data_IF_378138371240
#
_entry.id   IF_378138371240
#
_cell.length_a   1.000
_cell.length_b   1.000
_cell.length_c   1.000
_cell.angle_alpha   90.00
_cell.angle_beta   90.00
_cell.angle_gamma   90.00
#
_symmetry.space_group_name_H-M   'P 1'
#
loop_
_entity.id
_entity.type
_entity.pdbx_description
1 polymer ?
#
# COMPACT_ATOMS: atom_id res chain seq x y z
N UNK A 1 8.79 -3.19 -13.45
CA UNK A 1 7.68 -2.83 -12.40
C UNK A 1 6.41 -2.03 -13.85
N UNK A 2 4.96 -2.25 -13.32
CA UNK A 2 4.29 -1.38 -14.22
C UNK A 2 3.50 -0.29 -13.24
N UNK A 3 3.34 0.48 -13.21
CA UNK A 3 2.41 1.10 -12.13
C UNK A 3 0.90 1.87 -12.95
N UNK A 4 0.21 1.65 -11.75
CA UNK A 4 -1.20 2.16 -12.32
C UNK A 4 -1.44 2.70 -11.14
N UNK A 5 -2.08 4.22 -11.81
CA UNK A 5 -3.17 4.82 -10.28
C UNK A 5 -4.13 4.22 -9.83
N UNK A 6 -3.79 4.17 -8.52
CA UNK A 6 -4.82 3.45 -7.52
C UNK A 6 -6.34 3.49 -7.98
N UNK A 7 -6.67 4.74 -8.59
CA UNK A 7 -8.21 5.21 -8.38
C UNK A 7 -8.82 4.71 -10.06
N UNK A 8 -7.63 4.00 -10.94
CA UNK A 8 -7.78 3.14 -12.29
C UNK A 8 -7.59 2.24 -12.21
N UNK A 9 -7.34 1.34 -11.07
CA UNK A 9 -7.46 -0.14 -11.19
C UNK A 9 -9.04 -0.83 -11.11
N UNK A 10 -9.29 -1.86 -11.72
CA UNK A 10 -10.60 -2.48 -12.38
C UNK A 10 -10.16 -3.38 -10.74
N UNK A 11 -9.71 -4.44 -10.95
CA UNK A 11 -10.11 -5.32 -9.27
C UNK A 11 -10.00 -4.50 -8.04
N UNK A 12 -10.80 -4.94 -7.74
CA UNK A 12 -11.55 -4.80 -6.31
C UNK A 12 -10.83 -4.89 -4.82
N UNK A 13 -10.33 -5.87 -5.30
CA UNK A 13 -8.90 -6.40 -4.21
C UNK A 13 -7.91 -6.18 -4.46
N UNK A 14 -7.05 -5.59 -3.07
CA UNK A 14 -5.67 -5.52 -2.92
C UNK A 14 -4.78 -6.83 -2.61
N UNK A 15 -4.05 -7.12 -2.78
CA UNK A 15 -3.75 -8.48 -2.50
C UNK A 15 -2.44 -7.71 -1.40
N UNK A 16 -1.89 -9.04 -0.60
CA UNK A 16 -0.47 -8.84 0.11
C UNK A 16 0.54 -8.45 -0.88
N UNK A 17 1.77 -7.74 -0.51
CA UNK A 17 2.83 -7.26 -1.90
C UNK A 17 2.24 -6.17 -2.31
N UNK A 18 0.97 -5.76 -2.28
CA UNK A 18 0.61 -4.64 -3.16
C UNK A 18 1.44 -3.20 -2.35
N UNK A 19 2.18 -2.55 -3.63
CA UNK A 19 2.94 -1.68 -3.30
C UNK A 19 2.24 0.02 -3.64
N UNK A 20 2.35 1.05 -3.00
CA UNK A 20 1.89 2.27 -2.97
C UNK A 20 2.97 3.06 -3.40
N UNK A 21 2.70 3.97 -4.40
CA UNK A 21 3.90 4.74 -4.32
C UNK A 21 3.30 6.26 -4.41
N UNK A 22 3.53 7.22 -3.34
CA UNK A 22 2.78 8.30 -3.50
C UNK A 22 4.09 9.36 -3.02
N UNK A 23 3.69 10.85 -3.42
CA UNK A 23 4.36 12.01 -2.96
C UNK A 23 4.24 11.75 -1.39
N UNK A 24 5.23 12.44 -1.00
CA UNK A 24 5.36 12.43 0.87
C UNK A 24 6.30 13.64 1.44
N UNK A 25 6.16 14.36 2.41
CA UNK A 25 6.58 14.97 3.49
C UNK A 25 7.64 14.50 4.77
N UNK A 26 8.27 15.35 5.08
CA UNK A 26 9.06 15.48 6.28
C UNK A 26 7.98 14.90 6.96
N UNK A 27 8.83 13.67 7.88
CA UNK A 27 9.94 12.89 7.91
C UNK A 27 10.51 11.74 6.55
N UNK A 28 9.65 11.65 5.64
CA UNK A 28 9.32 10.75 4.36
C UNK A 28 10.85 11.66 3.27
N UNK A 29 10.85 10.85 2.43
CA UNK A 29 11.62 11.10 1.21
C UNK A 29 10.15 12.00 0.52
N UNK A 30 10.92 12.34 -0.88
CA UNK A 30 9.49 13.54 -1.09
C UNK A 30 8.58 12.34 -2.12
N UNK A 31 9.00 11.29 -2.19
CA UNK A 31 8.08 10.20 -3.13
C UNK A 31 8.47 8.83 -1.92
N UNK A 32 7.58 8.08 -1.58
CA UNK A 32 7.53 6.70 -1.17
C UNK A 32 6.92 5.75 -1.00
N UNK A 33 6.93 4.37 -0.98
CA UNK A 33 6.62 3.24 -1.39
C UNK A 33 6.00 2.39 0.24
N UNK A 34 5.08 2.70 0.34
CA UNK A 34 4.20 1.88 1.26
C UNK A 34 3.91 0.38 0.71
N UNK A 35 4.36 -0.85 1.25
CA UNK A 35 3.38 -2.15 1.03
C UNK A 35 2.89 -2.37 2.19
N UNK A 36 1.95 -3.63 1.20
CA UNK A 36 0.63 -4.03 2.15
C UNK A 36 1.22 -5.04 2.55
N UNK A 37 1.27 -5.70 3.82
CA UNK A 37 1.46 -7.22 4.28
C UNK A 37 0.61 -7.31 5.01
N UNK A 38 0.64 -9.13 5.41
CA UNK A 38 0.15 -9.45 6.52
C UNK A 38 0.16 -9.26 7.93
N UNK A 39 -0.83 -8.60 9.21
CA UNK A 39 -0.51 -8.41 10.04
C UNK A 39 -1.27 -8.89 11.15
N UNK A 40 -1.15 -10.52 12.11
CA UNK A 40 -2.19 -10.57 12.71
C UNK A 40 -2.46 -10.08 13.88
N UNK A 41 -2.04 -9.06 14.34
CA UNK A 41 -2.34 -8.10 15.11
C UNK A 41 -3.29 -6.75 14.89
N UNK A 42 -3.50 -6.79 13.69
CA UNK A 42 -4.46 -6.04 12.85
C UNK A 42 -5.57 -6.55 12.85
N UNK A 43 -6.93 -6.04 12.75
CA UNK A 43 -8.08 -5.92 12.68
C UNK A 43 -8.69 -6.96 11.63
N UNK A 44 -8.29 -6.22 10.41
CA UNK A 44 -8.05 -6.98 9.02
C UNK A 44 -7.61 -7.75 8.37
N UNK A 45 -6.20 -8.10 9.76
CA UNK A 45 -5.06 -8.55 9.02
C UNK A 45 -4.11 -8.41 8.39
N UNK A 46 -3.90 -7.41 7.84
CA UNK A 46 -3.16 -6.48 7.30
C UNK A 46 -2.79 -4.99 7.89
N UNK A 47 -1.73 -4.74 7.59
CA UNK A 47 -0.97 -3.29 8.08
C UNK A 47 0.03 -2.96 6.82
N UNK A 48 0.24 -1.67 6.31
CA UNK A 48 1.42 -1.18 5.99
C UNK A 48 2.82 -0.75 6.57
N UNK A 49 3.63 -1.00 5.55
CA UNK A 49 5.10 -1.32 6.11
C UNK A 49 5.81 0.06 5.14
N UNK A 50 6.71 1.17 5.34
CA UNK A 50 7.80 1.68 4.36
C UNK A 50 8.68 0.69 3.86
N UNK A 51 8.91 0.81 2.86
CA UNK A 51 9.85 0.51 1.57
C UNK A 51 10.96 0.76 1.37
N UNK A 52 10.91 2.42 1.45
CA UNK A 52 11.77 3.00 1.02
C UNK A 52 12.15 3.96 1.85
N UNK A 53 13.69 4.51 1.88
CA UNK A 53 14.01 5.65 2.26
C UNK A 53 14.72 5.50 4.03
N UNK A 54 14.41 6.43 4.48
CA UNK A 54 15.04 6.49 6.20
C UNK A 54 14.25 5.44 6.62
N UNK A 55 12.42 5.94 6.71
CA UNK A 55 11.60 4.83 7.30
C UNK A 55 11.74 3.27 6.91
N UNK A 56 12.12 3.14 6.14
CA UNK A 56 12.08 1.97 5.42
C UNK A 56 12.25 0.81 6.48
N UNK A 57 11.44 0.07 6.41
CA UNK A 57 10.74 -1.42 7.73
C UNK A 57 9.86 -0.23 8.98
N UNK A 58 9.16 0.30 8.70
CA UNK A 58 8.85 1.06 9.71
C UNK A 58 7.32 0.58 9.79
N UNK A 59 6.16 0.22 10.58
CA UNK A 59 5.32 -0.10 10.86
C UNK A 59 3.94 1.38 10.26
N UNK A 60 3.64 1.59 9.40
CA UNK A 60 2.82 2.45 9.33
C UNK A 60 1.54 2.34 9.59
N UNK A 61 1.10 1.48 10.46
CA UNK A 61 -0.36 1.46 10.89
C UNK A 61 -0.84 0.19 10.65
N UNK A 62 -2.32 -0.51 11.58
CA UNK A 62 -2.89 -1.51 11.28
C UNK A 62 -4.14 -1.16 10.55
N UNK A 63 -4.50 -1.80 9.62
CA UNK A 63 -5.97 -1.42 8.72
C UNK A 63 -7.14 -1.89 9.81
N UNK A 64 -7.94 -1.35 9.96
CA UNK A 64 -9.09 -1.41 10.83
C UNK A 64 -10.28 -2.70 9.94
N UNK A 65 -11.14 -3.46 10.67
CA UNK A 65 -11.66 -4.50 10.12
C UNK A 65 -12.61 -3.88 9.07
N UNK A 66 -13.16 -3.23 8.49
CA UNK A 66 -13.91 -2.32 7.64
C UNK A 66 -13.08 -2.36 5.90
N UNK A 67 -11.59 -2.30 6.36
CA UNK A 67 -11.00 -2.04 5.39
C UNK A 67 -10.83 -3.45 4.73
N UNK A 68 -11.33 -5.03 5.19
CA UNK A 68 -11.21 -5.68 4.69
C UNK A 68 -12.29 -6.27 3.86
N UNK A 69 -11.42 -6.59 2.17
CA UNK A 69 -12.61 -6.91 1.13
C UNK A 69 -13.64 -7.88 1.55
N UNK A 70 -14.57 -7.81 1.13
CA UNK A 70 -15.99 -8.67 1.23
C UNK A 70 -15.60 -10.07 0.70
N UNK A 71 -16.32 -10.68 1.27
CA UNK A 71 -15.99 -12.33 0.91
C UNK A 71 -15.07 -13.08 1.48
N UNK A 72 -14.76 -14.45 1.29
CA UNK A 72 -13.70 -15.30 2.19
C UNK A 72 -12.11 -15.53 1.26
N UNK A 73 -11.75 -13.97 0.84
CA UNK A 73 -10.84 -13.36 0.75
C UNK A 73 -9.65 -12.90 1.43
N UNK A 74 -8.51 -12.98 1.40
CA UNK A 74 -7.15 -12.40 2.27
C UNK A 74 -6.62 -11.14 1.43
N UNK A 75 -7.42 -10.10 1.47
CA UNK A 75 -6.91 -8.77 0.69
C UNK A 75 -8.06 -7.56 1.72
N UNK A 76 -7.74 -6.25 0.76
CA UNK A 76 -8.11 -5.18 1.49
C UNK A 76 -9.08 -4.63 0.19
N UNK A 77 -10.31 -4.09 0.43
CA UNK A 77 -11.33 -3.09 -0.71
C UNK A 77 -10.55 -2.14 -1.41
N UNK A 78 -9.85 -2.10 -2.27
CA UNK A 78 -9.87 -1.03 -3.36
C UNK A 78 -10.57 0.55 -2.82
N UNK A 79 -11.80 0.33 -3.07
CA UNK A 79 -13.44 1.16 -2.26
C UNK A 79 -12.74 1.87 -1.79
N UNK A 80 -12.61 0.62 -0.01
CA UNK A 80 -12.52 1.29 1.28
C UNK A 80 -11.23 2.12 1.56
N UNK A 81 -10.35 1.58 0.75
CA UNK A 81 -8.84 2.48 0.59
C UNK A 81 -8.82 3.55 0.19
N UNK A 82 -9.66 3.68 -1.13
CA UNK A 82 -10.05 5.46 -1.28
C UNK A 82 -10.48 6.49 -0.73
N UNK A 83 -11.83 5.82 -0.10
CA UNK A 83 -12.62 6.12 0.41
C UNK A 83 -11.93 7.25 1.90
N UNK A 84 -10.56 6.26 2.49
CA UNK A 84 -10.18 6.33 3.42
C UNK A 84 -8.85 6.71 3.45
N UNK A 85 -8.44 6.86 2.73
CA UNK A 85 -6.76 6.84 2.51
C UNK A 85 -5.80 8.11 3.26
N UNK A 86 -6.76 9.23 3.14
CA UNK A 86 -6.43 10.48 4.22
C UNK A 86 -6.65 10.56 5.70
N UNK A 87 -7.27 9.24 5.88
CA UNK A 87 -7.40 8.98 7.90
C UNK A 87 -6.50 7.87 8.15
N UNK A 88 -6.03 7.39 7.25
CA UNK A 88 -5.73 5.55 7.62
C UNK A 88 -4.55 4.91 7.01
N UNK A 89 -4.18 6.01 6.03
CA UNK A 89 -2.60 6.20 5.25
C UNK A 89 -1.87 7.03 5.43
N UNK A 90 -2.16 8.17 4.73
CA UNK A 90 -1.43 9.45 4.49
C UNK A 90 -2.33 10.30 4.15
N UNK A 91 -2.44 11.43 4.99
CA UNK A 91 -2.88 12.68 4.90
C UNK A 91 -2.90 13.80 4.00
N UNK A 92 -1.59 13.91 4.23
CA UNK A 92 -0.73 14.86 2.95
C UNK A 92 -0.82 14.29 1.27
N UNK A 93 -1.53 13.32 1.06
CA UNK A 93 -1.46 12.95 -0.20
C UNK A 93 -2.97 13.20 -0.91
N UNK A 94 -3.50 13.47 -1.81
CA UNK A 94 -4.42 12.68 -2.36
C UNK A 94 -4.34 11.43 -2.95
N UNK A 95 -5.61 10.50 -2.87
CA UNK A 95 -5.56 9.39 -3.29
C UNK A 95 -5.49 9.21 -4.74
N UNK A 96 -5.91 10.29 -5.65
CA UNK A 96 -5.66 10.42 -7.27
C UNK A 96 -4.09 10.40 -7.60
N UNK A 97 -3.00 10.57 -6.54
CA UNK A 97 -1.88 10.71 -7.04
C UNK A 97 -1.41 9.39 -6.53
N UNK A 98 -1.74 8.75 -5.86
CA UNK A 98 -0.78 6.88 -5.27
C UNK A 98 -1.15 6.46 -6.63
N UNK A 99 -0.13 5.81 -6.69
CA UNK A 99 0.30 4.45 -8.05
C UNK A 99 0.33 3.55 -6.83
N UNK A 100 0.21 2.34 -7.70
CA UNK A 100 -0.05 1.30 -7.31
C UNK A 100 0.72 -0.12 -7.90
N UNK A 101 1.58 -0.69 -7.70
CA UNK A 101 2.40 -1.96 -8.35
C UNK A 101 1.43 -3.58 -7.80
N UNK A 102 1.60 -4.23 -8.76
CA UNK A 102 1.15 -5.85 -7.19
C UNK A 102 2.31 -6.03 -6.83
N UNK A 103 3.88 -5.77 -6.90
CA UNK A 103 4.91 -5.99 -6.13
C UNK A 103 6.01 -5.45 -6.94
N UNK A 104 7.08 -5.75 -5.82
CA UNK A 104 8.62 -5.51 -6.50
C UNK A 104 8.91 -6.65 -7.69
N UNK A 105 9.39 -5.81 -9.12
CA UNK A 105 9.90 -7.25 -9.98
C UNK A 105 11.26 -7.16 -9.54
N UNK A 106 11.87 -8.31 -9.06
CA UNK A 106 13.21 -8.55 -8.83
C UNK A 106 13.91 -8.51 -9.78
N UNK A 107 14.90 -8.50 -10.55
CA UNK A 107 16.13 -8.46 -11.69
C UNK A 107 17.63 -9.20 -10.54
N UNK A 108 17.37 -10.73 -11.07
CA UNK A 108 18.73 -10.85 -10.24
C UNK A 108 19.74 -10.35 -11.90
N UNK A 109 20.77 -9.22 -11.04
CA UNK A 109 21.53 -8.91 -11.81
C UNK A 109 22.72 -10.29 -12.31
N UNK A 110 22.73 -9.33 -13.74
CA UNK A 110 23.82 -10.44 -14.81
C UNK A 110 24.76 -10.95 -13.65
N UNK A 111 24.76 -12.29 -13.20
CA UNK A 111 25.98 -13.12 -12.20
C UNK A 111 27.27 -12.66 -13.53
N UNK A 112 28.11 -11.60 -12.83
CA UNK A 112 29.07 -11.47 -13.50
C UNK A 112 30.53 -12.50 -13.28
#
# INVERSE_FOLDING_TARGET
MEWKKLVELEDENLWRGTVFRFPATYPFEPVVDFMLFLDSASESGFSLVCTTGYKSGHHEGGLPLEARAKGKVQAISKTWLIENWTNWVYPETSVTEVQVSEGYTQEIGTIA
#
